data_IF_746811215350
#
_entry.id   IF_746811215350
#
_cell.length_a   1.000
_cell.length_b   1.000
_cell.length_c   1.000
_cell.angle_alpha   90.00
_cell.angle_beta   90.00
_cell.angle_gamma   90.00
#
_symmetry.space_group_name_H-M   'P 1'
#
loop_
_entity.id
_entity.type
_entity.pdbx_description
1 polymer ?
#
# COMPACT_ATOMS: atom_id res chain seq x y z
N UNK A 1 30.00 10.87 2.19
CA UNK A 1 28.91 10.22 1.37
C UNK A 1 27.74 10.82 1.13
N UNK A 2 27.20 11.32 1.94
CA UNK A 2 25.55 12.22 1.72
C UNK A 2 25.74 13.73 1.33
N UNK A 3 26.90 13.85 1.23
CA UNK A 3 26.97 15.07 1.82
C UNK A 3 26.75 16.40 0.18
N UNK A 4 26.69 15.64 -1.17
CA UNK A 4 25.94 16.28 -2.33
C UNK A 4 24.21 15.86 -1.85
N UNK A 5 23.94 15.62 -1.06
CA UNK A 5 22.13 15.45 -0.64
C UNK A 5 21.66 16.99 0.32
N UNK A 6 22.77 17.28 1.00
CA UNK A 6 22.43 18.29 1.94
C UNK A 6 21.96 19.64 1.48
N UNK A 7 20.91 20.04 1.58
CA UNK A 7 20.37 21.31 0.74
C UNK A 7 19.40 20.80 -0.41
N UNK A 8 19.57 19.60 -1.19
CA UNK A 8 19.02 19.53 -2.16
C UNK A 8 17.54 18.51 -2.12
N UNK A 9 16.67 18.62 -2.67
CA UNK A 9 15.41 18.04 -2.59
C UNK A 9 15.58 16.93 -3.96
N UNK A 10 16.21 15.62 -4.00
CA UNK A 10 16.02 14.74 -4.92
C UNK A 10 14.94 14.31 -5.70
N UNK A 11 14.92 14.48 -6.82
CA UNK A 11 13.83 13.44 -7.53
C UNK A 11 14.08 11.77 -7.35
N UNK A 12 13.27 11.63 -6.97
CA UNK A 12 13.31 9.71 -6.86
C UNK A 12 11.88 9.23 -7.33
N UNK A 13 11.97 8.29 -8.27
CA UNK A 13 10.72 7.52 -8.46
C UNK A 13 10.94 5.98 -8.72
N UNK A 14 10.06 5.78 -7.83
CA UNK A 14 9.45 4.05 -7.07
C UNK A 14 8.82 3.55 -8.02
N UNK A 15 9.45 2.64 -8.15
CA UNK A 15 8.65 1.60 -9.08
C UNK A 15 8.38 -0.09 -8.44
N UNK A 16 7.35 -0.46 -8.08
CA UNK A 16 6.92 -1.64 -7.55
C UNK A 16 6.04 -1.52 -6.87
N UNK A 17 4.85 -3.13 -5.63
CA UNK A 17 4.37 -3.34 -5.66
C UNK A 17 3.92 -1.88 -4.55
N UNK A 18 2.84 -1.39 -5.06
CA UNK A 18 2.03 -0.55 -3.81
C UNK A 18 0.44 -1.00 -3.02
N UNK A 19 1.20 -1.23 -1.97
CA UNK A 19 -0.36 -1.70 -1.05
C UNK A 19 -0.83 -1.25 0.09
N UNK A 20 -1.58 -1.65 0.55
CA UNK A 20 -2.21 -1.11 1.86
C UNK A 20 -2.08 -2.48 3.10
N UNK A 21 -1.92 -1.30 4.28
CA UNK A 21 -1.87 -1.66 5.16
C UNK A 21 -2.75 -1.42 6.37
N UNK A 22 -3.63 -2.31 6.32
CA UNK A 22 -4.87 -1.98 7.47
C UNK A 22 -4.87 -2.06 8.94
N UNK A 23 -4.84 -1.68 9.87
CA UNK A 23 -4.87 -1.89 10.88
C UNK A 23 -6.30 -1.53 11.54
N UNK A 24 -6.58 -3.09 12.20
CA UNK A 24 -7.74 -3.27 12.85
C UNK A 24 -7.61 -3.58 14.33
N UNK A 25 -8.00 -2.67 15.34
CA UNK A 25 -7.64 -2.59 16.64
C UNK A 25 -9.31 -3.85 17.22
N UNK A 26 -8.67 -4.33 17.76
CA UNK A 26 -10.22 -5.33 18.20
C UNK A 26 -9.72 -5.62 20.01
N UNK A 27 -11.01 -5.67 20.28
CA UNK A 27 -11.40 -6.32 21.87
C UNK A 27 -11.88 -8.23 21.73
N UNK A 28 -10.98 -8.93 21.90
CA UNK A 28 -11.55 -10.27 22.24
C UNK A 28 -12.06 -10.67 23.36
N UNK A 29 -13.06 -10.74 23.74
CA UNK A 29 -14.13 -10.95 24.77
C UNK A 29 -14.49 -12.66 25.20
N UNK A 30 -14.95 -12.79 23.96
CA UNK A 30 -15.37 -14.57 23.98
C UNK A 30 -15.09 -15.18 22.73
N UNK A 31 -15.52 -16.46 22.89
CA UNK A 31 -15.25 -17.55 21.78
C UNK A 31 -16.76 -17.70 21.29
N UNK A 32 -16.70 -17.78 19.93
CA UNK A 32 -18.23 -17.86 19.45
C UNK A 32 -19.01 -19.31 19.90
N UNK A 33 -20.28 -18.95 20.04
CA UNK A 33 -21.32 -20.52 20.26
C UNK A 33 -21.25 -21.32 18.79
N UNK A 34 -21.34 -21.08 17.82
CA UNK A 34 -21.16 -21.43 16.35
C UNK A 34 -20.13 -21.96 15.85
N UNK A 35 -18.78 -22.22 16.14
CA UNK A 35 -17.50 -22.91 16.07
C UNK A 35 -16.53 -22.33 17.23
N UNK A 36 -15.24 -23.18 17.32
CA UNK A 36 -14.39 -22.80 18.44
C UNK A 36 -13.62 -21.65 17.55
N UNK A 37 -14.08 -20.88 17.37
CA UNK A 37 -13.09 -19.67 16.59
C UNK A 37 -13.30 -17.70 17.82
N UNK A 38 -12.43 -17.32 17.96
CA UNK A 38 -12.84 -15.77 18.69
C UNK A 38 -13.58 -14.82 17.93
N UNK A 39 -14.43 -14.50 18.86
CA UNK A 39 -15.06 -13.09 18.17
C UNK A 39 -14.46 -11.75 18.97
N UNK A 40 -13.94 -11.13 17.52
CA UNK A 40 -13.53 -9.98 17.71
C UNK A 40 -14.42 -8.52 17.54
N UNK A 41 -14.24 -7.92 18.09
CA UNK A 41 -15.34 -6.58 18.34
C UNK A 41 -14.06 -5.39 17.75
N UNK A 42 -14.61 -4.95 16.33
CA UNK A 42 -13.65 -3.68 16.27
C UNK A 42 -13.94 -2.37 16.68
N UNK A 43 -12.83 -1.75 16.99
CA UNK A 43 -13.05 -0.40 17.79
C UNK A 43 -12.19 0.47 16.94
N UNK A 44 -11.41 0.39 16.06
CA UNK A 44 -10.14 1.18 15.35
C UNK A 44 -9.92 0.74 14.15
N UNK A 45 -9.82 1.26 13.10
CA UNK A 45 -9.47 1.24 11.80
C UNK A 45 -8.34 2.31 11.24
N UNK A 46 -7.10 1.71 10.74
CA UNK A 46 -6.38 2.81 10.49
C UNK A 46 -5.62 2.64 9.21
N UNK A 47 -5.58 3.06 8.27
CA UNK A 47 -5.64 2.35 6.80
C UNK A 47 -3.59 3.54 6.58
N UNK A 48 -2.51 2.94 6.31
CA UNK A 48 -0.93 3.59 5.73
C UNK A 48 -1.21 2.38 4.60
N UNK A 49 0.15 3.76 3.98
CA UNK A 49 0.95 3.12 2.89
C UNK A 49 1.54 2.14 3.03
N UNK A 50 1.39 1.20 2.45
CA UNK A 50 2.81 -0.28 2.46
C UNK A 50 3.30 -0.84 1.29
N UNK A 51 4.69 -1.93 1.69
CA UNK A 51 5.16 -2.26 0.36
C UNK A 51 5.99 -0.19 -0.27
N UNK A 52 6.05 -0.70 -1.61
CA UNK A 52 6.27 0.58 -2.27
C UNK A 52 5.78 1.55 -1.84
N UNK A 53 4.74 1.67 -1.42
CA UNK A 53 4.10 2.98 -1.00
C UNK A 53 4.47 3.71 0.38
N UNK A 54 5.26 2.74 1.53
CA UNK A 54 5.59 3.24 2.41
C UNK A 54 7.00 3.45 2.03
N UNK A 55 7.99 3.51 1.34
CA UNK A 55 8.71 3.52 0.88
C UNK A 55 8.33 5.29 0.72
N UNK A 56 7.59 5.01 -0.70
CA UNK A 56 7.32 6.63 -1.08
C UNK A 56 6.90 7.78 0.18
N UNK A 57 6.42 7.54 1.09
CA UNK A 57 5.75 8.40 2.25
C UNK A 57 7.42 8.48 3.50
N UNK A 58 8.61 7.53 3.22
CA UNK A 58 9.79 7.57 3.84
C UNK A 58 10.00 8.59 3.13
N UNK A 59 10.69 8.61 1.62
CA UNK A 59 11.39 9.37 0.94
C UNK A 59 10.68 10.87 1.18
N UNK A 60 9.24 10.86 1.00
CA UNK A 60 8.35 12.01 1.26
C UNK A 60 8.62 13.40 2.76
N UNK A 61 9.02 12.50 3.89
CA UNK A 61 9.43 12.55 5.18
C UNK A 61 10.46 13.08 5.30
N UNK A 62 11.55 12.37 4.33
CA UNK A 62 12.99 12.83 4.40
C UNK A 62 12.97 14.45 3.20
N UNK A 63 11.98 14.71 2.88
CA UNK A 63 12.30 16.18 2.04
C UNK A 63 12.59 15.53 0.40
N UNK A 64 12.57 14.39 0.03
CA UNK A 64 12.66 14.32 -1.14
C UNK A 64 11.20 13.98 -2.16
N UNK A 65 11.42 14.95 -3.40
CA UNK A 65 10.19 14.89 -4.61
C UNK A 65 10.27 13.44 -4.91
N UNK A 66 9.31 12.41 -4.29
CA UNK A 66 8.73 10.83 -4.98
C UNK A 66 8.02 11.11 -5.72
N UNK A 67 8.11 10.08 -6.43
CA UNK A 67 7.10 10.07 -7.44
C UNK A 67 7.02 8.44 -8.53
N UNK A 68 5.76 7.84 -7.75
CA UNK A 68 5.23 6.59 -7.75
C UNK A 68 4.83 6.02 -9.37
N UNK A 69 5.17 4.76 -9.58
CA UNK A 69 5.15 4.56 -11.26
C UNK A 69 4.23 2.89 -10.60
N UNK A 70 3.27 2.54 -11.07
CA UNK A 70 2.62 1.18 -10.35
C UNK A 70 1.78 0.91 -11.32
N UNK A 71 1.00 -0.14 -10.60
CA UNK A 71 -0.16 -0.59 -11.51
C UNK A 71 -1.37 -1.05 -10.52
N UNK A 72 -2.69 -0.82 -10.35
CA UNK A 72 -3.31 -0.86 -9.04
C UNK A 72 -4.62 -1.38 -9.32
N UNK A 73 -5.95 -2.06 -9.28
CA UNK A 73 -7.26 -2.12 -9.59
C UNK A 73 -8.08 -1.07 -9.54
N UNK A 74 -9.19 -1.28 -9.67
CA UNK A 74 -10.16 -0.66 -9.61
C UNK A 74 -11.25 -0.74 -8.50
N UNK A 75 -10.47 -0.99 -7.69
CA UNK A 75 -11.06 -1.24 -6.24
C UNK A 75 -10.47 0.15 -4.81
N UNK A 76 -11.23 0.01 -4.15
CA UNK A 76 -10.99 0.92 -3.17
C UNK A 76 -9.60 1.25 -2.38
N UNK A 77 -8.85 0.00 -2.36
CA UNK A 77 -7.70 0.09 -1.73
C UNK A 77 -7.18 0.76 -3.03
N UNK A 78 -6.75 0.60 -4.36
CA UNK A 78 -6.21 1.38 -5.54
C UNK A 78 -6.79 3.13 -5.27
N UNK A 79 -8.08 3.51 -4.97
CA UNK A 79 -8.27 4.57 -5.02
C UNK A 79 -7.31 5.52 -4.04
N UNK A 80 -7.33 4.39 -2.39
CA UNK A 80 -6.57 5.06 -1.36
C UNK A 80 -5.17 5.13 -1.88
N UNK A 81 -5.08 4.67 -2.78
CA UNK A 81 -3.28 4.77 -2.72
C UNK A 81 -2.94 5.97 -4.28
N UNK A 82 -4.40 6.08 -4.92
CA UNK A 82 -4.26 7.30 -5.83
C UNK A 82 -4.42 8.43 -5.24
N UNK A 83 -5.40 8.76 -4.43
CA UNK A 83 -5.37 10.05 -3.74
C UNK A 83 -4.18 10.61 -2.84
N UNK A 84 -3.54 9.61 -2.45
CA UNK A 84 -1.79 9.55 -1.50
C UNK A 84 -1.15 9.76 -2.33
N UNK A 85 -0.96 9.51 -3.05
CA UNK A 85 0.66 9.08 -4.22
C UNK A 85 0.39 9.95 -5.18
N UNK A 86 1.62 10.83 -5.31
CA UNK A 86 1.82 11.55 -6.57
C UNK A 86 2.59 10.71 -7.58
N UNK A 87 2.18 10.25 -8.75
CA UNK A 87 2.80 9.44 -9.27
C UNK A 87 1.60 9.29 -10.65
N UNK A 88 1.97 7.85 -11.38
CA UNK A 88 1.42 7.73 -12.45
C UNK A 88 1.48 6.31 -11.97
N UNK A 89 -0.04 6.04 -11.59
CA UNK A 89 -1.10 4.74 -11.28
C UNK A 89 -1.87 4.44 -12.09
N UNK A 90 -1.13 3.61 -12.90
CA UNK A 90 -2.60 2.39 -14.19
C UNK A 90 -3.32 1.76 -13.53
N UNK A 91 -4.69 1.87 -13.67
CA UNK A 91 -5.44 1.34 -13.01
C UNK A 91 -6.45 0.27 -14.18
N UNK A 92 -5.64 -1.16 -13.80
CA UNK A 92 -6.22 -2.62 -14.26
C UNK A 92 -7.54 -2.95 -14.15
N UNK A 93 -8.20 -3.41 -15.01
CA UNK A 93 -9.83 -3.58 -14.69
C UNK A 93 -9.98 -5.19 -13.97
N UNK A 94 -10.49 -5.26 -12.61
CA UNK A 94 -10.92 -6.22 -11.95
C UNK A 94 -9.43 -6.48 -11.24
N UNK A 95 -8.52 -6.32 -11.55
CA UNK A 95 -7.21 -6.39 -10.06
C UNK A 95 -7.49 -6.07 -8.94
N UNK A 96 -7.29 -6.59 -8.49
CA UNK A 96 -7.37 -6.59 -6.66
C UNK A 96 -5.89 -5.97 -6.14
N UNK A 97 -6.52 -4.83 -5.72
CA UNK A 97 -5.35 -3.95 -5.14
C UNK A 97 -4.56 -4.40 -3.88
N UNK A 98 -3.19 -4.73 -3.35
CA UNK A 98 -2.68 -5.37 -2.64
C UNK A 98 -3.05 -4.47 -1.31
N UNK A 99 -4.10 -5.48 -0.27
CA UNK A 99 -4.84 -4.54 1.33
C UNK A 99 -4.07 -5.67 2.12
N UNK A 100 -3.53 -5.31 3.80
CA UNK A 100 -2.66 -6.41 4.36
C UNK A 100 -3.91 -6.00 5.21
N UNK A 101 -5.14 -6.93 5.53
CA UNK A 101 -5.83 -6.81 6.86
C UNK A 101 -5.13 -7.22 8.24
N UNK A 102 -4.64 -6.28 9.14
CA UNK A 102 -3.73 -6.78 9.98
C UNK A 102 -4.73 -6.64 11.96
N UNK A 103 -5.42 -7.60 11.67
CA UNK A 103 -6.04 -7.70 13.10
C UNK A 103 -5.40 -7.87 14.07
N UNK A 104 -5.77 -6.84 15.43
CA UNK A 104 -4.59 -6.32 16.79
C UNK A 104 -5.64 -6.83 17.52
N UNK A 105 -5.19 -7.59 18.79
CA UNK A 105 -6.05 -7.49 20.02
C UNK A 105 -5.01 -7.70 21.16
N UNK A 106 -5.16 -6.55 22.56
CA UNK A 106 -4.21 -7.11 23.27
C UNK A 106 -2.98 -6.40 23.01
N UNK A 107 -2.72 -5.61 21.94
CA UNK A 107 -1.28 -5.41 21.54
C UNK A 107 -0.32 -6.43 20.90
N UNK A 108 -1.02 -7.24 20.14
CA UNK A 108 -0.58 -8.44 19.37
C UNK A 108 -1.59 -8.59 18.27
N UNK A 109 -0.55 -8.95 16.87
CA UNK A 109 -1.13 -9.47 15.90
C UNK A 109 -1.89 -10.81 15.44
N UNK A 110 -3.13 -10.98 16.10
CA UNK A 110 -3.86 -12.26 15.90
C UNK A 110 -3.98 -12.85 14.83
N UNK A 111 -4.17 -12.28 13.76
CA UNK A 111 -4.06 -12.57 12.20
C UNK A 111 -4.36 -11.76 11.54
N UNK A 112 -3.55 -12.16 9.86
CA UNK A 112 -3.64 -11.38 8.73
C UNK A 112 -4.45 -11.89 7.60
N UNK A 113 -4.97 -11.19 7.01
CA UNK A 113 -6.18 -11.60 6.02
C UNK A 113 -5.37 -10.80 4.49
N UNK A 114 -4.92 -10.97 3.73
CA UNK A 114 -4.67 -10.72 2.46
C UNK A 114 -5.56 -10.50 1.57
N UNK A 115 -5.89 -9.55 0.64
CA UNK A 115 -6.44 -9.46 -0.49
C UNK A 115 -5.51 -9.05 -1.55
N UNK A 116 -5.51 -9.58 -2.48
CA UNK A 116 -4.21 -9.62 -3.92
C UNK A 116 -4.40 -10.17 -4.87
N UNK A 117 -4.17 -10.06 -5.83
CA UNK A 117 -3.85 -10.68 -7.42
C UNK A 117 -3.00 -11.28 -7.96
N UNK A 118 -2.48 -11.93 -7.72
CA UNK A 118 -1.13 -13.23 -8.31
C UNK A 118 -0.65 -12.77 -9.81
N UNK A 119 -2.07 -12.10 -10.43
CA UNK A 119 -1.84 -12.69 -11.54
C UNK A 119 -0.88 -11.62 -11.94
N UNK A 120 -0.55 -11.67 -13.36
CA UNK A 120 0.70 -10.63 -14.13
C UNK A 120 -0.43 -9.70 -14.86
N UNK A 121 0.47 -8.71 -14.62
CA UNK A 121 -0.30 -6.89 -15.35
C UNK A 121 -0.47 -7.11 -16.69
N UNK A 122 -1.32 -6.93 -16.88
CA UNK A 122 -1.69 -6.68 -18.32
C UNK A 122 -1.25 -5.52 -19.07
N UNK A 123 -1.09 -4.08 -18.34
CA UNK A 123 -0.31 -3.18 -18.73
C UNK A 123 1.37 -2.96 -18.82
N UNK A 124 1.58 -3.85 -19.14
CA UNK A 124 3.55 -3.71 -19.36
C UNK A 124 3.84 -3.04 -20.46
N UNK A 125 3.35 -2.43 -21.24
CA UNK A 125 3.76 -1.66 -22.33
C UNK A 125 3.65 -0.36 -21.79
N UNK A 126 2.05 -0.05 -21.65
CA UNK A 126 2.05 1.48 -21.12
C UNK A 126 2.82 2.05 -19.51
N UNK A 127 2.83 1.02 -18.58
CA UNK A 127 4.27 1.00 -17.86
C UNK A 127 5.41 1.76 -18.25
N UNK A 128 6.18 0.54 -19.22
CA UNK A 128 7.26 1.08 -19.68
C UNK A 128 7.45 2.43 -20.26
N UNK A 129 6.04 2.74 -21.25
CA UNK A 129 6.13 4.06 -22.26
C UNK A 129 5.98 4.84 -21.12
N UNK A 130 4.87 5.32 -19.79
CA UNK A 130 5.22 5.98 -19.42
C UNK A 130 6.64 6.12 -18.16
N UNK A 131 7.90 4.91 -17.91
CA UNK A 131 8.68 5.24 -17.64
C UNK A 131 9.27 5.69 -18.26
N UNK A 132 9.55 5.76 -19.58
CA UNK A 132 10.45 6.02 -20.64
C UNK A 132 9.86 7.62 -20.59
N UNK A 133 8.96 8.43 -20.11
CA UNK A 133 8.18 9.83 -20.26
C UNK A 133 8.91 10.34 -19.09
N UNK A 134 9.19 9.69 -18.12
CA UNK A 134 9.53 9.92 -16.56
C UNK A 134 10.95 9.98 -16.75
N UNK A 135 11.96 9.28 -17.19
CA UNK A 135 13.55 9.02 -17.21
C UNK A 135 14.32 9.88 -18.21
N UNK A 136 13.45 10.68 -18.81
CA UNK A 136 13.91 11.91 -19.62
C UNK A 136 13.98 12.71 -18.54
#
# INVERSE_FOLDING_TARGET
MLDFLIGKKPKILIIGDLMVDNYIWCDCKRVSPEAPVLVMNAKRNDKRLGGAANVYANLQSLGAKAYALSVVGDDEAGKFLQERLQGKLLVQKGRISSLKNRIISQSQQVLRLDDESVEEISLEDELLSEFDKIAK
#
